data_IF_024601818482
#
_entry.id   IF_024601818482
#
_cell.length_a   1.000
_cell.length_b   1.000
_cell.length_c   1.000
_cell.angle_alpha   90.00
_cell.angle_beta   90.00
_cell.angle_gamma   90.00
#
_symmetry.space_group_name_H-M   'P 1'
#
loop_
_entity.id
_entity.type
_entity.pdbx_description
1 polymer ?
#
# COMPACT_ATOMS: atom_id res chain seq x y z
N UNK A 1 5.96 -20.23 25.50
CA UNK A 1 5.14 -20.59 24.83
C UNK A 1 5.60 -19.74 23.39
N UNK A 2 6.15 -20.32 22.02
CA UNK A 2 6.68 -19.69 21.07
C UNK A 2 5.65 -19.07 20.51
N UNK A 3 5.36 -17.91 20.64
CA UNK A 3 4.06 -16.83 19.86
C UNK A 3 3.95 -17.19 18.42
N UNK A 4 4.93 -17.47 17.63
CA UNK A 4 5.06 -17.60 15.73
C UNK A 4 5.39 -18.98 15.80
N UNK A 5 5.08 -19.98 16.47
CA UNK A 5 5.56 -21.05 16.02
C UNK A 5 4.18 -21.47 15.26
N UNK A 6 3.55 -21.37 15.38
CA UNK A 6 2.19 -21.16 13.93
C UNK A 6 2.55 -20.81 12.81
N UNK A 7 2.93 -19.58 12.90
CA UNK A 7 3.63 -18.53 11.28
C UNK A 7 4.80 -19.63 10.61
N UNK A 8 5.55 -19.94 11.82
CA UNK A 8 7.03 -20.55 11.34
C UNK A 8 6.33 -21.69 10.71
N UNK A 9 6.13 -22.39 11.09
CA UNK A 9 5.29 -24.05 11.00
C UNK A 9 4.09 -23.76 9.54
N UNK A 10 3.54 -22.66 9.30
CA UNK A 10 2.33 -22.27 8.08
C UNK A 10 3.50 -22.38 6.91
N UNK A 11 4.80 -21.44 7.21
CA UNK A 11 5.19 -20.87 5.80
C UNK A 11 6.51 -22.07 5.32
N UNK A 12 6.89 -23.06 6.65
CA UNK A 12 7.93 -24.18 6.64
C UNK A 12 6.76 -25.51 5.39
N UNK A 13 5.59 -25.38 5.43
CA UNK A 13 4.93 -26.90 5.49
C UNK A 13 4.13 -25.82 3.86
N UNK A 14 3.98 -24.81 3.60
CA UNK A 14 3.80 -24.16 2.27
C UNK A 14 4.87 -23.62 1.34
N UNK A 15 4.61 -24.18 0.07
CA UNK A 15 6.04 -24.19 -1.38
C UNK A 15 5.47 -22.47 -1.77
N UNK A 16 4.29 -21.82 -2.11
CA UNK A 16 4.07 -21.43 -3.04
C UNK A 16 2.89 -20.07 -2.31
N UNK A 17 3.32 -19.46 -1.22
CA UNK A 17 2.21 -18.65 -0.61
C UNK A 17 1.75 -17.28 -1.38
N UNK A 18 0.50 -17.23 -1.44
CA UNK A 18 -0.05 -15.95 -2.44
C UNK A 18 0.30 -14.87 -0.65
N UNK A 19 1.15 -13.91 -0.66
CA UNK A 19 1.06 -13.10 0.72
C UNK A 19 -0.09 -11.63 -0.16
N UNK A 20 -0.79 -11.15 0.74
CA UNK A 20 -1.40 -10.39 0.87
C UNK A 20 -1.28 -9.26 1.89
N UNK A 21 -0.86 -8.42 1.24
CA UNK A 21 -0.06 -6.81 2.52
C UNK A 21 -1.48 -5.99 2.37
N UNK A 22 -1.56 -5.22 3.37
CA UNK A 22 -1.77 -3.68 3.43
C UNK A 22 -1.46 -2.39 4.50
N UNK A 23 -1.57 -1.54 4.85
CA UNK A 23 -0.82 -0.22 5.42
C UNK A 23 -0.23 -0.54 6.58
N UNK A 24 -0.66 -1.73 7.51
CA UNK A 24 -0.15 -2.05 8.62
C UNK A 24 1.15 -2.94 8.50
N UNK A 25 1.93 -2.86 7.68
CA UNK A 25 3.02 -3.56 6.94
C UNK A 25 4.34 -2.82 6.95
N UNK A 26 3.79 -1.09 6.86
CA UNK A 26 4.49 -0.02 6.56
C UNK A 26 4.63 0.73 8.02
N UNK A 27 3.81 0.95 9.18
CA UNK A 27 3.02 1.58 9.83
C UNK A 27 4.99 1.85 10.90
N UNK A 28 5.79 0.40 10.72
CA UNK A 28 7.05 1.14 11.36
C UNK A 28 8.33 1.95 10.44
N UNK A 29 7.77 1.91 9.21
CA UNK A 29 8.46 2.35 8.03
C UNK A 29 8.11 4.24 8.11
N UNK A 30 7.53 4.20 9.25
CA UNK A 30 7.03 5.86 9.42
C UNK A 30 5.94 6.49 8.69
N UNK A 31 4.88 5.53 8.08
CA UNK A 31 3.77 5.92 7.40
C UNK A 31 2.50 5.06 7.67
N UNK A 32 1.46 6.29 8.64
CA UNK A 32 0.41 6.27 9.21
C UNK A 32 -0.55 4.88 8.32
N UNK A 33 -1.25 4.12 8.83
CA UNK A 33 -2.49 2.94 8.66
C UNK A 33 -3.76 3.95 8.63
N UNK A 34 -4.93 3.64 8.31
CA UNK A 34 -5.97 4.03 7.37
C UNK A 34 -7.36 3.82 8.91
N UNK A 35 -6.76 2.66 9.89
CA UNK A 35 -7.82 2.05 10.37
C UNK A 35 -7.01 1.58 12.16
N UNK A 36 -7.93 1.91 13.07
CA UNK A 36 -7.73 1.66 14.53
C UNK A 36 -8.14 -0.17 14.30
N UNK A 37 -7.59 -0.57 15.88
CA UNK A 37 -7.34 -2.10 16.43
C UNK A 37 -8.89 -2.64 15.75
N UNK A 38 -10.20 -2.10 16.39
CA UNK A 38 -11.46 -2.44 16.10
C UNK A 38 -11.67 -2.19 14.50
N UNK A 39 -11.12 -2.00 13.97
CA UNK A 39 -11.11 -1.93 12.39
C UNK A 39 -12.03 -0.78 11.62
N UNK A 40 -12.20 0.60 12.90
CA UNK A 40 -12.81 2.30 11.68
C UNK A 40 -11.67 2.96 11.41
N UNK A 41 -12.30 4.11 10.81
CA UNK A 41 -11.07 4.88 10.43
C UNK A 41 -10.62 5.92 11.40
N UNK A 42 -9.53 6.15 11.62
CA UNK A 42 -8.45 6.77 12.11
C UNK A 42 -8.70 8.35 11.40
N UNK A 43 -8.83 8.29 10.54
CA UNK A 43 -8.84 10.11 10.09
C UNK A 43 -10.42 10.17 9.23
N UNK A 44 -10.39 11.11 8.49
CA UNK A 44 -11.32 11.41 7.46
C UNK A 44 -11.03 10.61 6.25
N UNK A 45 -12.40 10.13 6.10
CA UNK A 45 -12.15 9.51 4.40
C UNK A 45 -11.23 10.14 3.38
N UNK A 46 -10.50 9.56 2.56
CA UNK A 46 -9.57 9.83 1.20
C UNK A 46 -10.38 10.53 0.35
N UNK A 47 -10.08 11.33 -0.75
CA UNK A 47 -10.85 12.06 -1.50
C UNK A 47 -11.75 10.71 -2.89
N UNK A 48 -12.84 10.91 -2.99
CA UNK A 48 -13.45 10.03 -3.98
C UNK A 48 -13.16 10.37 -4.94
N UNK A 49 -12.73 9.28 -5.98
CA UNK A 49 -13.03 9.12 -7.31
C UNK A 49 -13.69 10.36 -7.95
N UNK A 50 -15.42 10.00 -7.58
CA UNK A 50 -15.98 11.42 -8.22
C UNK A 50 -15.18 12.78 -7.99
N UNK A 51 -15.58 12.97 -6.79
CA UNK A 51 -15.29 14.39 -6.77
C UNK A 51 -14.29 14.91 -7.04
N UNK A 52 -12.63 13.88 -7.04
CA UNK A 52 -11.85 14.52 -7.72
C UNK A 52 -11.83 14.30 -9.40
N UNK A 53 -12.82 14.04 -9.79
CA UNK A 53 -12.63 13.88 -11.42
C UNK A 53 -13.57 15.05 -11.78
N UNK A 54 -14.66 15.68 -10.81
CA UNK A 54 -15.98 16.40 -10.77
C UNK A 54 -15.50 18.11 -10.60
N UNK A 55 -14.71 17.99 -9.22
CA UNK A 55 -14.82 19.20 -8.41
C UNK A 55 -13.05 19.73 -8.75
N UNK A 56 -12.98 20.72 -9.21
CA UNK A 56 -11.74 21.51 -9.21
C UNK A 56 -10.57 21.99 -8.13
N UNK A 57 -11.91 22.67 -7.12
CA UNK A 57 -11.69 22.64 -5.56
C UNK A 57 -10.69 21.77 -4.83
N UNK A 58 -11.43 20.30 -5.05
CA UNK A 58 -11.19 19.11 -4.34
C UNK A 58 -9.58 18.59 -4.77
N UNK A 59 -9.87 18.64 -6.58
CA UNK A 59 -8.31 18.43 -6.82
C UNK A 59 -6.96 19.44 -6.67
N UNK A 60 -7.49 20.41 -6.35
CA UNK A 60 -6.32 21.60 -5.96
C UNK A 60 -5.84 21.54 -4.53
N UNK A 61 -7.20 21.14 -3.57
CA UNK A 61 -6.67 20.70 -2.07
C UNK A 61 -5.85 18.91 -2.27
N UNK A 62 -6.22 18.61 -3.07
CA UNK A 62 -5.48 17.03 -3.50
C UNK A 62 -4.10 17.71 -3.61
N UNK A 63 -4.06 18.14 -4.86
CA UNK A 63 -2.46 18.50 -5.16
C UNK A 63 -1.59 19.16 -4.74
N UNK A 64 -2.21 20.16 -3.61
CA UNK A 64 -1.64 20.66 -2.59
C UNK A 64 -1.45 20.04 -1.40
N UNK A 65 -2.03 19.23 -1.32
CA UNK A 65 -1.32 18.35 0.19
C UNK A 65 -0.08 17.57 -0.22
N UNK A 66 -0.43 17.09 -1.37
CA UNK A 66 0.24 15.74 -2.34
C UNK A 66 1.51 16.23 -2.09
N UNK A 67 1.57 17.49 -3.07
CA UNK A 67 2.86 18.67 -3.29
C UNK A 67 3.64 18.55 -2.31
N UNK A 68 3.20 18.52 -0.78
CA UNK A 68 3.86 18.56 0.65
C UNK A 68 4.02 17.45 0.99
N UNK A 69 3.67 16.31 0.93
CA UNK A 69 3.25 15.15 1.47
C UNK A 69 4.60 14.40 1.03
N UNK A 70 4.63 14.68 -0.46
CA UNK A 70 5.61 13.90 -1.39
C UNK A 70 6.83 13.74 -1.13
N UNK A 71 7.50 14.91 -0.68
CA UNK A 71 8.39 15.39 0.81
C UNK A 71 8.99 14.20 1.49
N UNK A 72 8.18 13.67 2.27
CA UNK A 72 8.18 13.27 3.08
C UNK A 72 8.25 11.36 2.89
N UNK A 73 7.27 10.94 1.58
CA UNK A 73 7.38 9.92 1.63
C UNK A 73 8.28 9.16 0.58
N UNK A 74 9.09 10.24 -0.34
CA UNK A 74 9.56 10.07 -1.26
C UNK A 74 10.72 9.41 -0.69
N UNK A 75 11.32 9.67 0.69
CA UNK A 75 12.24 9.31 1.25
C UNK A 75 12.37 7.85 2.17
N UNK A 76 10.94 7.48 2.59
CA UNK A 76 10.70 6.68 3.35
C UNK A 76 11.10 5.01 2.81
N UNK A 77 11.96 4.57 3.71
CA UNK A 77 12.22 3.41 4.11
C UNK A 77 11.87 2.18 4.23
N UNK A 78 12.08 0.89 3.45
CA UNK A 78 11.87 -0.53 4.30
C UNK A 78 12.13 -0.62 5.19
N UNK A 79 10.78 -1.12 6.16
CA UNK A 79 11.06 -1.76 7.52
C UNK A 79 11.77 -3.01 7.57
N UNK A 80 11.58 -3.96 8.63
CA UNK A 80 12.05 -5.45 8.85
C UNK A 80 10.78 -6.38 8.35
N UNK A 81 9.78 -6.06 8.47
CA UNK A 81 8.56 -6.33 7.72
C UNK A 81 8.72 -6.83 5.77
N UNK A 82 8.83 -5.79 5.44
CA UNK A 82 9.09 -5.79 3.64
C UNK A 82 10.41 -6.87 3.77
N UNK A 83 11.54 -5.96 4.43
CA UNK A 83 12.82 -7.35 4.05
C UNK A 83 12.56 -8.81 4.39
N UNK A 84 11.94 -9.21 5.46
CA UNK A 84 11.73 -10.21 5.51
C UNK A 84 10.86 -10.89 4.37
N UNK A 85 9.79 -10.39 3.92
CA UNK A 85 8.90 -11.06 2.79
C UNK A 85 9.47 -10.82 1.46
N UNK A 86 10.49 -10.12 1.13
CA UNK A 86 11.46 -9.94 -0.05
C UNK A 86 12.52 -11.22 0.57
N UNK A 87 12.78 -11.38 1.29
CA UNK A 87 13.69 -12.80 1.53
C UNK A 87 12.48 -13.73 1.54
N UNK A 88 11.72 -13.86 1.94
CA UNK A 88 10.93 -15.22 2.04
C UNK A 88 10.77 -15.70 0.80
N UNK A 89 10.51 -14.37 -0.50
CA UNK A 89 10.35 -14.58 -1.65
C UNK A 89 11.48 -15.23 -2.45
N UNK A 90 12.64 -14.60 -1.91
CA UNK A 90 14.18 -15.00 -2.54
C UNK A 90 14.58 -16.38 -2.17
N UNK A 91 13.59 -17.67 -0.94
CA UNK A 91 13.78 -18.33 -0.75
C UNK A 91 12.93 -19.21 -1.64
N UNK A 92 11.77 -18.91 -2.57
CA UNK A 92 11.27 -19.14 -3.20
C UNK A 92 10.22 -19.81 -2.91
N UNK A 93 9.26 -19.54 -1.76
CA UNK A 93 8.14 -19.24 -0.75
C UNK A 93 6.87 -18.64 -1.24
N UNK A 94 7.21 -17.73 -2.29
CA UNK A 94 6.49 -16.66 -2.23
C UNK A 94 5.80 -16.96 -3.86
N UNK A 95 4.69 -17.37 -4.23
CA UNK A 95 4.01 -17.41 -5.64
C UNK A 95 3.92 -15.97 -6.08
N UNK A 96 3.05 -15.23 -5.59
CA UNK A 96 3.34 -13.64 -5.48
C UNK A 96 2.97 -12.82 -4.20
N UNK A 97 3.47 -11.73 -3.95
CA UNK A 97 2.70 -10.52 -3.32
C UNK A 97 1.80 -9.65 -3.70
N UNK A 98 1.23 -9.53 -3.43
CA UNK A 98 0.07 -8.39 -3.57
C UNK A 98 -0.59 -7.23 -3.03
N UNK A 99 0.23 -6.48 -3.03
CA UNK A 99 -0.29 -5.23 -1.93
C UNK A 99 -1.06 -4.27 -1.89
N UNK A 100 -2.10 -3.76 -1.10
CA UNK A 100 -3.30 -2.94 -1.29
C UNK A 100 -2.24 -1.16 -0.95
N UNK A 101 -1.20 -1.39 -0.61
CA UNK A 101 -0.06 -0.32 -0.35
C UNK A 101 0.27 0.46 -1.73
N UNK A 102 0.44 1.42 -1.75
CA UNK A 102 1.08 2.44 -3.01
C UNK A 102 2.10 3.05 -2.86
N UNK A 103 2.99 2.78 -2.18
CA UNK A 103 4.08 3.23 -1.29
C UNK A 103 5.48 3.10 -1.63
N UNK A 104 5.56 1.69 -2.64
CA UNK A 104 6.42 0.94 -3.34
C UNK A 104 7.21 0.54 -2.61
N UNK A 105 7.38 0.27 -1.06
CA UNK A 105 8.14 -0.26 -0.08
C UNK A 105 8.71 -1.95 -0.25
N UNK A 106 7.56 -2.76 -0.71
CA UNK A 106 8.11 -4.11 -0.90
C UNK A 106 9.41 -3.71 -1.91
N UNK A 107 9.01 -3.13 -2.80
CA UNK A 107 9.76 -3.18 -4.29
C UNK A 107 11.16 -2.55 -3.74
N UNK A 108 11.22 -1.36 -2.92
CA UNK A 108 12.67 -1.01 -2.72
C UNK A 108 13.53 -1.77 -1.89
N UNK A 109 12.42 -2.78 -0.98
CA UNK A 109 12.77 -4.04 0.12
C UNK A 109 13.36 -4.90 -0.77
N UNK A 110 12.93 -4.96 -2.16
CA UNK A 110 13.97 -6.65 -3.03
C UNK A 110 12.88 -7.19 -3.37
N UNK A 111 11.20 -7.50 -3.31
CA UNK A 111 10.68 -7.94 -3.74
C UNK A 111 9.87 -7.76 -5.11
N UNK A 112 10.07 -8.54 -6.08
CA UNK A 112 10.32 -8.17 -7.22
C UNK A 112 8.46 -9.01 -8.22
N UNK A 113 8.15 -10.17 -7.68
CA UNK A 113 6.72 -10.22 -7.45
C UNK A 113 5.94 -9.71 -7.53
N UNK A 114 5.44 -8.63 -7.64
CA UNK A 114 5.10 -7.36 -6.53
C UNK A 114 3.29 -7.19 -7.90
N UNK A 115 2.30 -7.42 -7.26
CA UNK A 115 1.05 -6.80 -7.62
C UNK A 115 0.38 -5.49 -7.01
N UNK A 116 1.01 -4.32 -7.23
CA UNK A 116 0.41 -2.98 -6.85
C UNK A 116 -1.22 -2.74 -7.23
N UNK A 117 -2.01 -3.78 -6.07
CA UNK A 117 -3.54 -3.65 -5.98
C UNK A 117 -4.40 -2.20 -6.22
N UNK A 118 -3.86 -1.40 -5.85
CA UNK A 118 -4.66 -0.07 -5.28
C UNK A 118 -3.46 1.36 -6.19
N UNK A 119 -2.44 0.61 -7.38
CA UNK A 119 -1.79 1.38 -8.01
C UNK A 119 -0.60 1.94 -7.23
N UNK A 120 0.09 2.99 -7.66
CA UNK A 120 1.16 3.07 -7.10
C UNK A 120 1.32 5.01 -7.62
N UNK A 121 1.74 5.19 -5.96
CA UNK A 121 2.22 6.75 -5.50
C UNK A 121 3.48 7.38 -6.65
N UNK A 122 4.49 6.84 -7.15
CA UNK A 122 5.47 7.09 -7.83
C UNK A 122 5.23 7.34 -9.16
N UNK A 123 3.80 7.05 -9.74
CA UNK A 123 3.60 7.42 -10.62
C UNK A 123 2.28 8.30 -10.72
N UNK A 124 2.16 8.96 -11.80
CA UNK A 124 0.69 10.05 -12.35
C UNK A 124 0.31 9.31 -13.38
N UNK A 125 -1.16 9.43 -14.29
CA UNK A 125 -1.52 9.11 -15.59
C UNK A 125 -2.50 10.43 -16.16
N UNK A 126 -2.22 10.47 -16.56
CA UNK A 126 -3.44 11.16 -17.58
C UNK A 126 -4.72 10.47 -17.66
N UNK A 127 -6.11 11.29 -17.26
CA UNK A 127 -7.40 10.29 -17.50
C UNK A 127 -8.20 10.50 -19.39
N UNK A 128 -7.51 11.38 -19.90
CA UNK A 128 -7.85 11.52 -21.39
C UNK A 128 -6.89 10.14 -22.09
N UNK A 129 -5.70 10.80 -22.45
CA UNK A 129 -4.79 10.17 -23.13
C UNK A 129 -3.53 9.07 -22.81
N UNK A 130 -3.77 8.92 -21.16
CA UNK A 130 -3.12 7.51 -20.71
C UNK A 130 -2.02 7.41 -20.95
N UNK A 131 -1.17 8.65 -20.57
CA UNK A 131 -0.12 9.00 -20.33
C UNK A 131 0.15 8.70 -18.91
N UNK A 132 1.55 8.10 -18.72
CA UNK A 132 2.11 7.69 -17.60
C UNK A 132 3.31 8.62 -17.17
N UNK A 133 3.60 9.19 -16.16
CA UNK A 133 4.96 9.86 -16.13
C UNK A 133 5.62 9.42 -14.77
N UNK A 134 6.25 9.53 -14.51
CA UNK A 134 6.98 9.53 -12.59
C UNK A 134 6.28 10.62 -12.39
N UNK A 135 5.75 10.05 -10.77
CA UNK A 135 5.57 11.26 -9.79
C UNK A 135 7.21 12.73 -9.60
N UNK A 136 7.87 12.13 -9.63
CA UNK A 136 8.68 13.23 -9.15
C UNK A 136 9.04 14.14 -10.63
N UNK A 137 8.86 13.82 -11.21
CA UNK A 137 8.66 14.65 -12.71
C UNK A 137 7.48 15.44 -12.74
N UNK A 138 6.29 14.87 -12.37
CA UNK A 138 5.15 15.90 -12.13
C UNK A 138 5.09 16.69 -10.70
N UNK A 139 5.94 16.73 -9.62
CA UNK A 139 6.75 17.45 -8.35
C UNK A 139 7.02 18.55 -8.85
N UNK A 140 8.24 18.26 -10.03
CA UNK A 140 9.10 19.30 -10.65
C UNK A 140 8.06 20.28 -10.99
N UNK A 141 7.20 19.72 -12.14
CA UNK A 141 5.84 20.88 -12.39
C UNK A 141 4.88 21.39 -11.76
N UNK A 142 4.97 20.69 -10.51
CA UNK A 142 3.90 21.29 -9.50
C UNK A 142 4.41 22.67 -8.56
N UNK A 143 5.74 22.15 -8.27
CA UNK A 143 7.23 23.32 -7.27
C UNK A 143 6.99 24.29 -8.70
N UNK A 144 7.14 24.71 -9.83
CA UNK A 144 7.83 25.28 -10.90
C UNK A 144 6.32 26.23 -10.91
N UNK A 145 4.89 25.48 -10.85
CA UNK A 145 3.44 26.60 -10.45
C UNK A 145 3.00 27.05 -9.69
N UNK A 146 3.93 26.42 -8.56
CA UNK A 146 3.19 26.67 -6.89
C UNK A 146 4.69 26.99 -6.15
N UNK A 147 5.55 28.02 -6.53
CA UNK A 147 6.60 28.16 -5.38
C UNK A 147 6.34 28.49 -3.83
N UNK A 148 4.96 29.43 -3.68
CA UNK A 148 4.48 29.50 -2.31
C UNK A 148 4.26 28.41 -1.67
N UNK A 149 3.78 27.40 -2.50
CA UNK A 149 3.36 25.96 -1.63
C UNK A 149 4.99 25.01 -1.58
N UNK A 150 5.61 25.30 -2.61
CA UNK A 150 6.78 24.76 -2.56
C UNK A 150 7.50 24.95 -0.74
N UNK A 151 7.70 26.00 -0.08
CA UNK A 151 8.05 26.28 1.10
C UNK A 151 7.37 26.17 2.49
N UNK A 152 5.99 25.23 2.30
CA UNK A 152 5.03 25.18 3.67
C UNK A 152 5.88 23.56 4.21
N UNK A 153 5.70 23.22 5.14
CA UNK A 153 5.42 21.96 6.27
C UNK A 153 4.57 21.10 6.56
N UNK A 154 4.44 20.57 6.19
CA UNK A 154 2.99 19.50 7.49
C UNK A 154 3.04 17.95 7.18
N UNK A 155 2.51 17.30 8.26
CA UNK A 155 2.72 16.59 8.69
C UNK A 155 1.67 15.30 7.46
N UNK A 156 2.40 13.96 6.93
CA UNK A 156 1.98 13.04 5.87
C UNK A 156 1.09 12.17 6.18
N UNK A 157 -0.05 11.40 5.39
CA UNK A 157 -0.96 10.67 5.54
C UNK A 157 -0.48 9.45 4.76
N UNK A 158 -1.19 8.56 4.57
CA UNK A 158 -0.62 6.81 4.38
C UNK A 158 -0.17 7.07 2.80
N UNK A 159 -1.24 8.01 1.45
CA UNK A 159 -0.91 8.00 0.59
C UNK A 159 -0.54 9.54 0.06
N UNK A 160 0.42 10.10 0.94
CA UNK A 160 1.22 11.17 0.59
C UNK A 160 0.30 12.48 0.69
N UNK A 161 -1.00 12.61 1.02
CA UNK A 161 -1.90 13.94 1.25
C UNK A 161 -1.07 14.28 2.73
N UNK A 162 -1.22 15.39 2.48
CA UNK A 162 -0.47 16.28 4.07
C UNK A 162 -1.78 17.13 4.82
N UNK A 163 -1.85 16.89 5.90
CA UNK A 163 -2.97 17.73 6.72
C UNK A 163 -2.76 19.20 6.80
N UNK A 164 -3.74 20.50 5.92
CA UNK A 164 -3.62 21.57 6.20
C UNK A 164 -4.85 22.26 6.08
N UNK A 165 -5.02 22.25 7.61
CA UNK A 165 -6.29 22.93 8.25
C UNK A 165 -6.42 24.59 7.65
N UNK A 166 -6.94 25.25 7.56
CA UNK A 166 -6.93 26.73 7.50
C UNK A 166 -6.87 27.25 6.15
N UNK A 167 -6.01 26.44 5.28
CA UNK A 167 -5.04 27.22 4.12
C UNK A 167 -6.23 26.95 2.79
N UNK A 168 -6.00 28.23 2.33
CA UNK A 168 -7.30 28.30 0.94
C UNK A 168 -6.46 27.42 -0.14
N UNK A 169 -6.98 26.63 -0.94
CA UNK A 169 -6.58 26.56 -2.69
C UNK A 169 -6.72 26.89 -3.63
N UNK A 170 -7.31 28.07 -3.30
CA UNK A 170 -7.96 28.47 -4.83
C UNK A 170 -6.53 28.86 -5.73
N UNK A 171 -5.72 29.36 -5.35
CA UNK A 171 -4.93 29.90 -6.05
C UNK A 171 -3.66 28.51 -6.67
N UNK A 172 -4.13 27.66 -6.43
CA UNK A 172 -3.43 26.25 -6.59
C UNK A 172 -3.58 25.77 -7.82
N UNK A 173 -2.22 25.84 -8.30
CA UNK A 173 -2.26 24.89 -10.26
C UNK A 173 -1.94 23.65 -10.51
N UNK A 174 -3.05 23.25 -11.17
CA UNK A 174 -2.39 21.69 -11.35
C UNK A 174 -1.99 21.87 -12.92
N UNK A 175 -0.77 21.59 -13.08
CA UNK A 175 -0.22 21.38 -14.86
C UNK A 175 -1.36 20.47 -15.34
N UNK A 176 -2.23 20.61 -16.58
CA UNK A 176 -2.54 20.19 -17.07
C UNK A 176 -1.68 18.98 -17.94
N UNK A 177 -2.07 17.77 -18.31
CA UNK A 177 -0.95 16.97 -19.16
C UNK A 177 -0.77 17.38 -20.45
N UNK A 178 0.85 17.26 -20.48
CA UNK A 178 1.83 17.81 -21.39
C UNK A 178 1.40 17.20 -23.13
N UNK A 179 0.74 16.35 -23.02
CA UNK A 179 0.18 15.60 -24.19
C UNK A 179 -1.08 16.01 -24.66
N UNK A 180 -2.17 16.29 -24.12
CA UNK A 180 -3.07 16.61 -24.39
C UNK A 180 -4.57 17.53 -23.75
N UNK A 181 -3.41 17.89 -22.86
CA UNK A 181 -4.69 19.11 -21.99
C UNK A 181 -5.41 18.41 -20.62
N UNK A 182 -5.48 17.65 -20.44
CA UNK A 182 -5.80 16.29 -19.46
C UNK A 182 -5.92 16.36 -18.26
N UNK A 183 -6.71 15.79 -17.73
CA UNK A 183 -6.77 15.97 -16.01
C UNK A 183 -5.42 14.30 -15.60
N UNK A 184 -4.45 15.25 -14.88
CA UNK A 184 -3.71 14.27 -14.39
C UNK A 184 -4.07 14.22 -12.84
N UNK A 185 -4.55 12.39 -12.71
CA UNK A 185 -4.35 11.82 -11.42
C UNK A 185 -2.87 11.08 -10.80
N UNK A 186 -2.91 10.94 -9.61
CA UNK A 186 -2.08 9.97 -9.51
C UNK A 186 -1.98 8.46 -10.09
N UNK A 187 -1.63 7.39 -10.31
CA UNK A 187 -1.71 6.28 -10.90
C UNK A 187 -2.16 5.05 -9.14
N UNK A 188 -2.98 5.92 -7.94
CA UNK A 188 -3.99 5.02 -7.73
C UNK A 188 -4.98 4.86 -7.81
N UNK A 189 -5.46 3.82 -7.00
CA UNK A 189 -7.34 3.84 -6.92
C UNK A 189 -7.88 4.48 -5.99
N UNK A 190 -8.82 5.38 -6.27
CA UNK A 190 -9.22 6.36 -5.22
C UNK A 190 -10.71 5.17 -4.77
N UNK A 191 -11.19 5.84 -3.57
CA UNK A 191 -12.62 5.23 -3.12
C UNK A 191 -13.55 5.73 -3.95
N UNK A 192 -14.10 4.64 -4.45
CA UNK A 192 -15.15 4.60 -5.63
C UNK A 192 -14.83 4.33 -6.85
N UNK A 193 -13.31 4.49 -6.78
CA UNK A 193 -12.97 3.83 -8.16
C UNK A 193 -12.80 2.25 -8.11
N UNK A 194 -12.70 1.68 -9.52
CA UNK A 194 -12.85 0.26 -9.97
C UNK A 194 -11.28 -0.19 -10.06
N UNK A 195 -10.48 -1.15 -9.11
CA UNK A 195 -9.58 -1.76 -9.61
C UNK A 195 -9.58 -2.31 -10.81
N UNK A 196 -8.77 -2.16 -11.85
CA UNK A 196 -8.39 -2.59 -13.04
C UNK A 196 -8.72 -3.70 -12.98
N UNK A 197 -9.08 -4.81 -13.33
CA UNK A 197 -9.90 -5.69 -14.36
C UNK A 197 -8.60 -6.54 -14.50
N UNK A 198 -7.91 -5.79 -15.38
CA UNK A 198 -6.36 -7.11 -15.49
C UNK A 198 -5.61 -7.21 -14.60
N UNK A 199 -5.10 -5.90 -13.70
CA UNK A 199 -4.98 -6.59 -11.96
C UNK A 199 -5.44 -7.78 -11.26
N UNK A 200 -6.55 -7.11 -10.95
CA UNK A 200 -7.45 -8.85 -10.17
C UNK A 200 -7.41 -9.76 -11.46
N UNK A 201 -7.65 -9.88 -12.72
CA UNK A 201 -7.00 -11.33 -13.07
C UNK A 201 -6.06 -11.72 -12.93
N UNK A 202 -5.01 -10.98 -13.01
CA UNK A 202 -3.57 -11.60 -12.79
C UNK A 202 -3.73 -11.97 -11.18
N UNK A 203 -3.88 -11.59 -10.20
CA UNK A 203 -3.97 -11.64 -9.29
C UNK A 203 -4.76 -13.30 -8.75
N UNK A 204 -5.61 -13.13 -8.98
CA UNK A 204 -6.68 -14.42 -9.24
C UNK A 204 -5.72 -15.44 -10.50
N UNK A 205 -5.12 -15.47 -11.06
CA UNK A 205 -4.41 -16.44 -11.70
C UNK A 205 -3.41 -16.89 -11.09
N UNK A 206 -2.65 -16.14 -10.24
CA UNK A 206 -1.64 -17.02 -9.59
C UNK A 206 -2.47 -16.99 -7.79
N UNK A 207 -3.67 -16.87 -7.29
CA UNK A 207 -4.10 -17.35 -6.23
C UNK A 207 -4.34 -18.74 -7.01
N UNK A 208 -4.80 -19.22 -8.05
CA UNK A 208 -5.19 -20.43 -8.28
C UNK A 208 -3.45 -21.17 -8.15
N UNK A 209 -2.23 -20.77 -8.20
CA UNK A 209 -1.25 -21.53 -8.33
C UNK A 209 -0.75 -21.94 -6.73
N UNK A 210 -1.29 -20.92 -5.96
CA UNK A 210 -0.56 -21.13 -4.32
C UNK A 210 -1.35 -21.72 -4.15
N UNK A 211 -0.45 -22.45 -2.70
CA UNK A 211 -1.28 -24.04 -2.11
C UNK A 211 -1.75 -22.82 -0.60
N UNK A 212 -1.10 -21.70 -0.18
CA UNK A 212 -1.88 -21.08 0.65
C UNK A 212 -1.85 -19.49 0.68
N UNK A 213 -2.61 -18.86 1.65
CA UNK A 213 -2.90 -17.18 1.73
C UNK A 213 -2.24 -16.65 3.35
N UNK A 214 -1.01 -15.67 3.04
CA UNK A 214 -0.71 -15.43 4.14
C UNK A 214 -1.00 -13.97 3.77
N UNK A 215 -1.61 -13.36 5.06
CA UNK A 215 -2.21 -12.18 5.18
C UNK A 215 -1.20 -10.88 5.84
N UNK A 216 -0.52 -10.28 5.79
CA UNK A 216 -0.02 -9.28 6.66
C UNK A 216 -0.28 -7.68 6.52
N UNK A 217 -0.55 -7.28 7.91
CA UNK A 217 -1.02 -5.84 8.09
C UNK A 217 -2.21 -5.57 7.42
N UNK A 218 -3.06 -5.93 7.08
CA UNK A 218 -4.38 -5.49 6.65
C UNK A 218 -5.40 -5.90 7.42
N UNK A 219 -6.67 -4.94 7.97
CA UNK A 219 -7.73 -5.40 8.68
C UNK A 219 -8.97 -6.31 7.38
N UNK A 220 -8.33 -6.07 6.13
CA UNK A 220 -9.23 -6.14 4.65
C UNK A 220 -10.92 -5.81 4.96
N UNK A 221 -11.12 -4.96 5.97
CA UNK A 221 -12.60 -4.00 5.64
C UNK A 221 -12.92 -3.99 4.17
N UNK A 222 -11.53 -3.36 3.35
CA UNK A 222 -12.19 -2.89 2.14
C UNK A 222 -12.49 -4.63 1.38
N UNK A 223 -13.11 -4.88 0.02
CA UNK A 223 -13.51 -5.41 -0.35
C UNK A 223 -12.46 -6.16 -1.57
N UNK A 224 -11.64 -4.96 -1.82
CA UNK A 224 -10.77 -5.45 -2.53
C UNK A 224 -9.45 -6.29 -2.50
N UNK A 225 -9.21 -6.12 -1.24
CA UNK A 225 -7.96 -7.07 -0.62
C UNK A 225 -9.21 -8.39 -0.42
N UNK A 226 -9.79 -8.36 0.48
CA UNK A 226 -10.85 -9.09 1.11
C UNK A 226 -11.07 -10.74 0.12
N UNK A 227 -11.60 -9.77 -1.12
CA UNK A 227 -12.18 -10.98 -2.32
C UNK A 227 -11.05 -12.26 -2.51
N UNK A 228 -9.38 -12.18 -2.04
CA UNK A 228 -8.85 -12.83 -2.55
C UNK A 228 -8.84 -14.28 -1.59
N UNK A 229 -8.98 -13.45 0.09
CA UNK A 229 -9.57 -14.16 1.27
C UNK A 229 -10.50 -14.99 0.85
N UNK A 230 -11.92 -14.52 0.54
CA UNK A 230 -13.16 -15.09 0.22
C UNK A 230 -12.56 -16.49 -1.07
N UNK A 231 -12.19 -16.34 -1.67
CA UNK A 231 -11.65 -17.12 -3.14
C UNK A 231 -10.77 -18.45 -2.58
N UNK A 232 -9.53 -17.90 -1.59
CA UNK A 232 -8.96 -18.91 -0.79
C UNK A 232 -9.62 -19.62 -0.14
N UNK A 233 -10.81 -19.70 0.82
CA UNK A 233 -10.95 -19.99 1.49
C UNK A 233 -12.15 -20.85 0.53
N UNK A 234 -12.64 -20.72 -0.11
CA UNK A 234 -14.24 -21.12 -1.22
C UNK A 234 -13.32 -22.24 -1.54
N UNK A 235 -11.67 -22.00 -2.17
CA UNK A 235 -11.15 -23.23 -2.75
C UNK A 235 -10.12 -24.34 -1.97
N UNK A 236 -10.59 -23.82 -0.64
CA UNK A 236 -10.11 -24.96 0.55
C UNK A 236 -8.37 -24.46 0.63
N UNK A 237 -7.93 -23.51 0.29
CA UNK A 237 -6.69 -23.11 1.03
C UNK A 237 -6.62 -22.33 1.91
N UNK A 238 -6.08 -22.78 3.06
CA UNK A 238 -5.34 -22.78 4.28
C UNK A 238 -4.84 -21.00 4.30
N UNK A 239 -5.73 -20.31 4.93
CA UNK A 239 -5.49 -18.67 5.40
C UNK A 239 -4.73 -18.48 6.48
N UNK A 240 -3.81 -17.71 6.66
CA UNK A 240 -2.97 -17.64 7.84
C UNK A 240 -3.15 -15.98 7.87
N UNK A 241 -2.60 -15.12 8.99
CA UNK A 241 -2.29 -13.83 8.83
C UNK A 241 -1.58 -13.35 10.29
N UNK A 242 -0.91 -12.67 10.33
CA UNK A 242 -0.21 -11.29 10.93
C UNK A 242 -0.54 -10.15 10.77
N UNK A 243 -1.45 -9.24 11.94
CA UNK A 243 -1.94 -8.47 12.33
C UNK A 243 -2.84 -7.80 13.67
N UNK A 244 -2.05 -6.71 14.42
CA UNK A 244 -1.97 -6.81 15.62
C UNK A 244 -3.89 -6.42 15.81
N UNK A 245 -4.59 -5.77 14.90
CA UNK A 245 -6.15 -5.78 14.89
C UNK A 245 -7.18 -6.05 14.37
N UNK A 246 -8.22 -6.34 14.41
CA UNK A 246 -9.27 -7.61 14.28
C UNK A 246 -9.38 -7.23 12.61
N UNK A 247 -9.24 -8.14 11.83
CA UNK A 247 -9.56 -8.73 10.30
C UNK A 247 -10.73 -8.79 10.09
N UNK A 248 -11.62 -8.60 8.96
CA UNK A 248 -12.73 -9.35 8.46
C UNK A 248 -12.55 -10.48 8.61
N UNK A 249 -11.69 -11.21 7.89
CA UNK A 249 -11.28 -12.30 7.77
C UNK A 249 -11.29 -13.51 9.16
N UNK A 250 -11.05 -12.67 10.23
CA UNK A 250 -10.80 -13.51 11.22
C UNK A 250 -11.41 -14.92 11.84
N UNK A 251 -12.30 -15.12 11.66
CA UNK A 251 -13.44 -16.78 11.67
C UNK A 251 -12.75 -17.60 10.53
N UNK A 252 -12.56 -17.37 9.27
CA UNK A 252 -12.01 -17.84 8.14
C UNK A 252 -10.25 -18.04 8.55
N UNK A 253 -9.89 -17.77 9.46
CA UNK A 253 -8.17 -17.73 9.72
C UNK A 253 -8.13 -19.11 10.35
N UNK A 254 -6.63 -19.78 9.54
CA UNK A 254 -6.51 -21.41 10.39
C UNK A 254 -5.48 -20.57 11.66
N UNK A 255 -4.93 -19.34 11.74
CA UNK A 255 -4.14 -18.87 12.91
C UNK A 255 -3.91 -16.99 12.69
N UNK A 256 -3.87 -16.71 13.70
CA UNK A 256 -3.73 -15.35 13.54
C UNK A 256 -2.34 -15.23 14.27
N UNK A 257 -1.23 -14.32 13.95
CA UNK A 257 0.04 -14.09 15.01
C UNK A 257 -0.67 -12.14 15.57
N UNK A 258 -1.04 -11.76 16.89
CA UNK A 258 -1.40 -10.68 17.04
C UNK A 258 -0.47 -9.84 17.55
N UNK A 259 0.92 -9.72 16.73
CA UNK A 259 1.62 -8.84 16.90
C UNK A 259 2.22 -7.80 15.82
N UNK A 260 2.86 -7.18 16.21
CA UNK A 260 3.78 -6.23 14.70
C UNK A 260 4.30 -6.76 13.68
N UNK A 261 4.43 -6.77 12.38
CA UNK A 261 4.29 -7.56 11.63
C UNK A 261 5.76 -7.38 11.14
N UNK A 262 6.92 -6.59 11.54
CA UNK A 262 8.16 -6.44 11.28
C UNK A 262 9.06 -7.47 12.79
N UNK A 263 8.29 -7.40 13.69
CA UNK A 263 8.47 -8.53 14.84
C UNK A 263 7.98 -9.95 14.61
N UNK A 264 6.62 -10.18 13.82
CA UNK A 264 6.46 -11.15 13.70
C UNK A 264 7.07 -12.07 12.76
N UNK A 265 7.72 -11.02 12.07
CA UNK A 265 8.13 -11.76 11.10
C UNK A 265 10.08 -12.04 11.08
N UNK A 266 10.15 -11.20 12.10
CA UNK A 266 11.89 -11.17 12.25
C UNK A 266 12.96 -12.08 12.05
N UNK A 267 12.18 -13.39 12.19
CA UNK A 267 12.77 -14.91 11.73
C UNK A 267 13.26 -15.09 10.88
N UNK A 268 12.52 -14.59 10.14
CA UNK A 268 13.10 -14.21 7.97
C UNK A 268 14.71 -13.78 8.30
N UNK A 269 14.74 -13.08 8.79
CA UNK A 269 16.01 -12.39 8.60
C UNK A 269 17.63 -13.31 9.71
N UNK A 270 18.23 -12.54 8.60
CA UNK A 270 19.19 -13.13 9.66
C UNK A 270 19.25 -12.57 10.95
N UNK A 271 20.35 -12.92 11.77
CA UNK A 271 20.11 -12.61 13.09
C UNK A 271 21.63 -11.33 12.81
N UNK A 272 21.16 -10.57 13.41
CA UNK A 272 22.13 -9.28 13.73
C UNK A 272 23.47 -9.63 14.13
N UNK A 273 24.48 -9.51 13.21
CA UNK A 273 26.09 -9.86 13.59
C UNK A 273 26.03 -8.83 14.56
N UNK A 274 25.89 -8.96 15.89
CA UNK A 274 26.74 -8.59 17.14
C UNK A 274 27.73 -7.59 16.13
N UNK A 275 27.37 -6.34 16.04
CA UNK A 275 29.31 -5.85 15.88
C UNK A 275 29.87 -6.05 17.62
N UNK A 276 30.75 -6.81 16.59
CA UNK A 276 31.70 -6.53 18.14
C UNK A 276 33.00 -5.22 17.75
N UNK A 277 32.53 -4.66 18.80
CA UNK A 277 33.10 -2.96 18.78
C UNK A 277 34.39 -3.35 19.72
#
# INVERSE_FOLDING_TARGET
MNLDAPLQDFIAHHDRLFVLTGAGVSTHSGLPDYRDAEGNWKRSPPVTYQAFMNDLPTRRRYWARSLIGWRHIGQVQPNGAHRALARLENRGKVEVLVTQNVDRLHQKAGSRNVIDLHGRIDMVRCMSCALEMDRQSFQLLLEAHNPRWAVLEASAAPDGDADLDGVAFEDFVIPPCPRCGGIIKPDVVFFGESVPKERVDTAFAHLEKADAVLVVGTSLMVRSGFRFVEAAVKAGKPVGAVNLGRTRADEWLAFKVARATDEALAFLLPEATAGTS
#
